data_IF_326511249668
#
_entry.id   IF_326511249668
#
_cell.length_a   1.000
_cell.length_b   1.000
_cell.length_c   1.000
_cell.angle_alpha   90.00
_cell.angle_beta   90.00
_cell.angle_gamma   90.00
#
_symmetry.space_group_name_H-M   'P 1'
#
loop_
_entity.id
_entity.type
_entity.pdbx_description
1 polymer ?
#
# COMPACT_ATOMS: atom_id res chain seq x y z
N UNK A 1 17.93 1.81 -58.14
CA UNK A 1 16.68 1.80 -57.80
C UNK A 1 16.86 2.43 -56.35
N UNK A 2 15.89 3.61 -55.95
CA UNK A 2 15.33 3.79 -54.78
C UNK A 2 16.26 3.93 -53.44
N UNK A 3 16.77 5.14 -53.02
CA UNK A 3 15.93 6.57 -52.55
C UNK A 3 15.94 6.07 -51.30
N UNK A 4 16.89 6.87 -50.53
CA UNK A 4 16.43 7.78 -49.69
C UNK A 4 17.27 8.85 -48.84
N UNK A 5 16.88 10.24 -49.22
CA UNK A 5 17.68 11.69 -49.14
C UNK A 5 17.53 12.00 -47.29
N UNK A 6 18.56 12.57 -47.02
CA UNK A 6 18.74 13.34 -45.62
C UNK A 6 18.57 14.89 -45.60
N UNK A 7 17.30 15.15 -44.57
CA UNK A 7 17.07 16.37 -44.83
C UNK A 7 17.40 16.82 -43.56
N UNK A 8 18.08 18.24 -43.56
CA UNK A 8 18.77 19.41 -43.16
C UNK A 8 18.02 19.89 -42.92
N UNK A 9 17.70 21.08 -41.84
CA UNK A 9 16.86 22.30 -41.48
C UNK A 9 17.21 22.90 -39.90
N UNK A 10 18.15 24.04 -40.62
CA UNK A 10 18.04 25.47 -39.81
C UNK A 10 17.51 25.26 -38.21
N UNK A 11 18.50 25.85 -37.21
CA UNK A 11 19.23 27.27 -37.13
C UNK A 11 18.06 28.03 -36.17
N UNK A 12 18.49 28.26 -34.77
CA UNK A 12 17.96 29.56 -34.21
C UNK A 12 18.17 29.13 -32.80
N UNK A 13 19.40 30.17 -32.64
CA UNK A 13 20.37 30.36 -31.71
C UNK A 13 19.64 31.49 -30.96
N UNK A 14 18.79 31.49 -29.71
CA UNK A 14 18.55 32.98 -28.73
C UNK A 14 19.89 33.13 -27.38
N UNK A 15 20.61 33.25 -27.95
CA UNK A 15 22.08 33.93 -27.09
C UNK A 15 21.46 35.32 -26.75
N UNK A 16 20.93 35.68 -25.39
CA UNK A 16 21.12 36.71 -24.98
C UNK A 16 22.89 36.79 -23.96
N UNK A 17 22.96 37.73 -24.39
CA UNK A 17 23.98 38.03 -24.14
C UNK A 17 24.01 39.72 -23.86
N UNK A 18 23.75 40.40 -23.05
CA UNK A 18 23.84 41.83 -23.34
C UNK A 18 24.73 42.22 -21.66
N UNK A 19 26.33 42.17 -22.39
CA UNK A 19 27.30 43.03 -21.70
C UNK A 19 27.39 44.63 -22.24
N UNK A 20 27.48 44.85 -20.73
CA UNK A 20 27.91 46.49 -20.79
C UNK A 20 27.31 46.83 -18.68
N UNK A 21 28.92 46.45 -18.16
CA UNK A 21 30.06 47.51 -17.83
C UNK A 21 29.36 48.51 -16.76
N UNK A 22 30.91 48.29 -15.46
CA UNK A 22 31.01 49.39 -15.12
C UNK A 22 30.34 50.26 -14.59
N UNK A 23 30.03 50.82 -12.99
CA UNK A 23 30.99 51.14 -12.10
C UNK A 23 31.12 51.21 -10.52
N UNK A 24 31.83 51.07 -9.80
CA UNK A 24 32.65 51.57 -8.55
C UNK A 24 31.20 51.92 -7.62
N UNK A 25 31.02 51.15 -6.58
CA UNK A 25 30.52 51.83 -5.05
C UNK A 25 31.08 50.95 -4.32
N UNK A 26 32.39 51.77 -3.73
CA UNK A 26 32.46 51.13 -2.17
C UNK A 26 31.95 50.84 -1.36
N UNK A 27 32.28 49.78 -0.40
CA UNK A 27 31.78 49.54 0.98
C UNK A 27 30.84 50.22 1.59
N UNK A 28 30.15 49.45 2.37
CA UNK A 28 29.17 50.22 3.43
C UNK A 28 29.31 49.26 4.79
N UNK A 29 30.43 48.92 5.72
CA UNK A 29 30.88 48.83 6.73
C UNK A 29 29.22 48.39 7.44
N UNK A 30 28.68 47.44 7.65
CA UNK A 30 27.49 47.15 8.77
C UNK A 30 28.00 47.55 10.07
N UNK A 31 27.79 48.90 10.86
CA UNK A 31 27.89 49.20 12.11
C UNK A 31 27.58 48.51 13.55
N UNK A 32 28.59 48.22 14.27
CA UNK A 32 27.80 47.39 15.11
C UNK A 32 26.93 47.86 16.13
N UNK A 33 25.72 47.91 16.01
CA UNK A 33 24.72 48.24 17.03
C UNK A 33 25.02 48.42 18.53
N UNK A 34 25.00 48.84 19.54
CA UNK A 34 25.70 49.24 20.39
C UNK A 34 24.54 48.66 21.42
N UNK A 35 24.87 48.30 22.30
CA UNK A 35 24.94 47.48 23.90
C UNK A 35 23.31 48.02 23.99
N UNK A 36 22.33 47.23 24.01
CA UNK A 36 20.93 48.06 24.72
C UNK A 36 21.09 46.79 25.94
N UNK A 37 21.50 47.44 27.29
CA UNK A 37 20.82 47.10 28.71
C UNK A 37 19.79 47.06 29.00
N UNK A 38 19.32 45.59 29.41
CA UNK A 38 17.93 45.12 29.96
C UNK A 38 18.30 45.46 31.43
N UNK A 39 18.02 46.53 31.66
CA UNK A 39 17.26 46.87 33.57
C UNK A 39 16.20 45.91 33.74
N UNK A 40 16.35 45.62 35.07
CA UNK A 40 15.42 44.86 35.42
C UNK A 40 14.04 45.33 35.96
N UNK A 41 13.36 43.69 36.20
CA UNK A 41 11.81 43.34 36.70
C UNK A 41 11.91 44.55 38.31
N UNK A 42 10.71 45.42 38.86
CA UNK A 42 9.22 44.94 38.75
C UNK A 42 8.64 45.80 38.79
N UNK A 43 7.42 46.03 39.64
CA UNK A 43 6.48 45.93 39.09
C UNK A 43 5.25 47.23 39.78
N UNK A 44 4.61 47.85 38.37
CA UNK A 44 3.27 48.48 38.98
C UNK A 44 1.91 47.95 38.89
N UNK A 45 1.12 47.64 40.01
CA UNK A 45 0.30 47.11 39.92
C UNK A 45 -1.02 48.21 39.38
N UNK A 46 -2.31 47.95 39.11
CA UNK A 46 -3.35 48.69 39.08
C UNK A 46 -4.03 48.53 37.27
N UNK A 47 -5.38 48.39 37.03
CA UNK A 47 -6.48 47.90 37.60
C UNK A 47 -7.03 46.72 37.16
N UNK A 48 -7.72 46.13 38.34
CA UNK A 48 -8.46 45.02 38.36
C UNK A 48 -10.07 45.68 37.83
N UNK A 49 -10.43 45.41 36.44
CA UNK A 49 -11.95 45.36 36.13
C UNK A 49 -12.45 43.94 36.30
N UNK A 50 -13.23 44.03 37.50
CA UNK A 50 -14.11 42.71 37.49
C UNK A 50 -15.65 42.23 36.62
N UNK A 51 -14.78 41.94 35.54
CA UNK A 51 -15.73 41.44 34.50
C UNK A 51 -16.59 40.44 35.29
N UNK A 52 -16.84 39.98 36.11
CA UNK A 52 -17.35 38.93 37.02
C UNK A 52 -19.02 38.72 36.31
N UNK A 53 -18.78 37.93 35.21
CA UNK A 53 -19.84 37.20 34.96
C UNK A 53 -20.30 37.09 33.49
N UNK A 54 -19.67 36.40 32.93
CA UNK A 54 -20.11 35.16 31.20
C UNK A 54 -18.93 35.15 30.60
N UNK A 55 -18.39 33.77 31.76
CA UNK A 55 -17.36 33.12 30.87
C UNK A 55 -17.81 31.81 31.47
N UNK A 56 -17.72 31.31 32.03
CA UNK A 56 -18.54 29.53 32.44
C UNK A 56 -19.30 29.13 31.16
N UNK A 57 -20.14 29.38 30.36
CA UNK A 57 -20.80 29.19 29.26
C UNK A 57 -19.75 28.70 27.73
N UNK A 58 -18.75 29.75 27.81
CA UNK A 58 -17.97 29.54 26.77
C UNK A 58 -17.14 28.55 26.75
N UNK A 59 -16.42 28.08 27.95
CA UNK A 59 -15.50 26.91 28.18
C UNK A 59 -16.06 25.74 27.24
N UNK A 60 -17.12 25.13 27.49
CA UNK A 60 -17.87 24.04 27.23
C UNK A 60 -18.27 23.95 25.98
N UNK A 61 -18.52 25.31 25.35
CA UNK A 61 -18.98 25.49 23.88
C UNK A 61 -17.69 25.79 23.00
N UNK A 62 -17.46 24.76 22.17
CA UNK A 62 -16.77 24.46 21.25
C UNK A 62 -16.85 26.15 19.66
N UNK A 63 -15.53 26.50 20.37
CA UNK A 63 -15.50 27.56 19.34
C UNK A 63 -14.35 27.48 18.66
N UNK A 64 -13.56 28.31 17.74
CA UNK A 64 -12.09 27.82 17.43
C UNK A 64 -11.04 28.64 18.10
N UNK A 65 -11.14 29.38 18.83
CA UNK A 65 -10.37 30.40 20.06
C UNK A 65 -9.84 29.13 21.29
N UNK A 66 -11.03 27.99 21.41
CA UNK A 66 -10.34 27.11 22.54
C UNK A 66 -10.58 25.46 22.56
N UNK A 67 -10.29 25.14 20.72
CA UNK A 67 -9.37 24.49 20.19
C UNK A 67 -8.01 24.24 20.95
N UNK A 68 -7.89 23.09 21.24
CA UNK A 68 -6.70 22.45 21.44
C UNK A 68 -6.02 21.12 21.33
N UNK A 69 -4.67 20.66 20.67
CA UNK A 69 -4.87 19.06 20.80
C UNK A 69 -4.98 18.32 21.83
N UNK A 70 -4.82 17.14 22.16
CA UNK A 70 -4.77 16.37 23.51
C UNK A 70 -3.50 16.40 23.99
N UNK A 71 -2.86 16.37 25.24
CA UNK A 71 -1.88 16.65 25.39
C UNK A 71 -0.81 15.63 25.54
N UNK A 72 -0.02 15.48 24.76
CA UNK A 72 1.13 14.68 23.97
C UNK A 72 1.29 14.18 22.28
N UNK A 73 -0.46 14.53 21.73
CA UNK A 73 -0.41 14.70 20.37
C UNK A 73 0.63 15.03 19.44
N UNK A 74 0.60 16.44 20.10
CA UNK A 74 1.83 17.22 19.26
C UNK A 74 2.94 17.73 20.20
N UNK A 75 4.28 16.96 19.82
CA UNK A 75 5.80 17.24 20.40
C UNK A 75 6.16 18.22 19.59
N UNK A 76 6.89 19.19 19.98
CA UNK A 76 7.76 20.74 19.52
C UNK A 76 9.10 19.79 19.28
N UNK A 77 9.53 20.00 17.77
CA UNK A 77 10.71 19.66 17.31
C UNK A 77 11.55 20.05 18.15
N UNK A 78 13.04 19.11 17.93
CA UNK A 78 14.28 20.03 18.72
C UNK A 78 14.55 20.58 17.48
N UNK A 79 14.59 22.51 17.41
CA UNK A 79 15.42 23.34 16.34
C UNK A 79 16.70 23.24 16.56
N UNK A 80 17.71 22.21 16.34
CA UNK A 80 19.64 22.01 16.20
C UNK A 80 19.88 23.36 16.09
N UNK A 81 21.37 23.61 16.59
CA UNK A 81 21.84 24.71 16.17
C UNK A 81 21.30 26.30 16.82
N UNK A 82 20.64 26.36 17.74
CA UNK A 82 20.52 27.41 18.27
C UNK A 82 20.95 27.86 19.81
N UNK A 83 21.75 28.04 19.92
CA UNK A 83 22.72 28.11 21.40
C UNK A 83 22.70 26.69 21.81
N UNK A 84 23.65 26.71 22.98
CA UNK A 84 23.60 25.58 23.60
C UNK A 84 22.75 25.49 24.72
N UNK A 85 21.88 26.01 25.10
CA UNK A 85 20.98 26.46 25.99
C UNK A 85 19.58 25.50 25.71
N UNK A 86 19.46 25.49 24.19
CA UNK A 86 18.75 24.61 23.90
C UNK A 86 18.84 23.05 23.62
N UNK A 87 20.47 22.87 24.09
CA UNK A 87 20.53 21.42 24.05
C UNK A 87 20.94 20.53 23.32
N UNK A 88 21.00 20.93 21.77
CA UNK A 88 21.37 20.54 20.84
C UNK A 88 22.14 22.07 20.00
N UNK A 89 22.93 22.22 20.76
CA UNK A 89 23.79 23.50 20.59
C UNK A 89 24.84 23.64 19.07
N UNK A 90 25.94 23.95 19.35
CA UNK A 90 27.12 24.13 18.32
C UNK A 90 27.56 22.79 17.19
N UNK A 91 27.86 22.04 18.00
CA UNK A 91 27.57 20.13 16.96
C UNK A 91 26.51 19.55 16.87
N UNK A 92 25.37 19.90 17.15
CA UNK A 92 24.06 19.53 16.99
C UNK A 92 24.13 18.05 17.25
N UNK A 93 24.76 17.28 17.83
CA UNK A 93 24.92 16.31 18.44
C UNK A 93 25.68 15.42 17.50
N UNK A 94 26.41 16.06 16.53
CA UNK A 94 27.57 15.18 15.89
C UNK A 94 28.96 14.88 16.22
N UNK A 95 28.67 15.50 17.01
CA UNK A 95 30.00 15.65 17.91
C UNK A 95 31.38 16.26 17.01
N UNK A 96 32.57 15.70 17.10
CA UNK A 96 33.74 16.21 16.44
C UNK A 96 33.41 16.38 15.37
N UNK A 97 35.30 16.44 14.16
CA UNK A 97 35.39 15.98 12.80
C UNK A 97 34.98 14.95 12.49
N UNK A 98 34.18 14.18 11.88
CA UNK A 98 34.17 12.78 11.65
C UNK A 98 33.73 12.82 10.28
N UNK A 99 33.59 11.48 9.66
CA UNK A 99 32.80 11.62 8.35
C UNK A 99 31.07 11.37 8.30
N UNK A 100 30.47 11.00 9.88
CA UNK A 100 29.47 11.22 10.11
C UNK A 100 28.57 12.54 10.43
N UNK A 101 29.95 13.06 10.66
CA UNK A 101 29.88 14.96 11.26
C UNK A 101 29.64 15.92 9.26
N UNK A 102 29.80 15.39 8.82
CA UNK A 102 29.88 16.16 7.13
C UNK A 102 28.94 16.02 6.94
N UNK A 103 28.17 17.16 6.16
CA UNK A 103 27.00 17.32 4.91
C UNK A 103 27.20 16.17 4.06
N UNK A 104 26.05 15.67 3.70
CA UNK A 104 25.83 14.65 2.55
C UNK A 104 25.58 13.00 2.91
N UNK A 105 25.36 12.70 1.88
CA UNK A 105 25.47 11.01 2.08
C UNK A 105 26.07 10.15 3.20
N UNK A 106 25.90 9.63 4.00
CA UNK A 106 26.40 8.65 5.07
C UNK A 106 27.06 7.73 4.32
N UNK A 107 27.55 6.56 5.07
CA UNK A 107 27.92 5.24 4.49
C UNK A 107 27.00 4.27 4.50
N UNK A 108 27.09 3.77 3.42
CA UNK A 108 25.67 2.98 2.99
C UNK A 108 25.27 2.03 4.22
N UNK A 109 24.17 1.45 4.36
CA UNK A 109 23.78 0.95 5.00
C UNK A 109 24.30 -0.52 4.91
N UNK A 110 24.64 -1.39 5.96
CA UNK A 110 25.61 -2.55 6.13
C UNK A 110 27.06 -2.91 5.17
N UNK A 111 27.23 -1.18 5.29
CA UNK A 111 28.66 -0.94 4.82
C UNK A 111 29.92 -1.61 6.66
N UNK A 112 30.66 -2.49 6.61
CA UNK A 112 31.42 -2.77 7.85
C UNK A 112 33.22 -2.03 7.40
N UNK A 113 33.35 -1.46 7.06
CA UNK A 113 34.87 -0.25 7.22
C UNK A 113 35.83 -0.94 6.06
N UNK A 114 34.93 -1.66 5.04
CA UNK A 114 36.11 -2.25 4.18
C UNK A 114 36.30 -3.88 4.55
N UNK A 115 35.74 -4.00 5.44
CA UNK A 115 35.82 -5.69 5.99
C UNK A 115 34.49 -6.00 4.92
N UNK A 116 34.78 -7.87 4.15
CA UNK A 116 33.37 -8.41 4.01
C UNK A 116 31.60 -8.01 4.39
N UNK A 117 31.09 -7.51 4.24
CA UNK A 117 29.94 -7.37 5.12
C UNK A 117 28.91 -8.65 4.82
N UNK A 118 28.27 -9.13 6.54
CA UNK A 118 27.74 -9.78 6.85
C UNK A 118 26.86 -10.45 5.81
N UNK A 119 26.30 -9.35 4.99
CA UNK A 119 25.38 -10.58 3.92
C UNK A 119 25.72 -10.97 2.78
N UNK A 120 27.20 -10.49 2.47
CA UNK A 120 27.94 -10.92 1.47
C UNK A 120 28.68 -12.44 2.18
N UNK A 121 28.84 -12.67 3.28
CA UNK A 121 29.10 -13.76 4.14
C UNK A 121 28.38 -14.96 4.33
N UNK A 122 27.48 -14.72 4.87
CA UNK A 122 26.36 -15.85 4.43
C UNK A 122 25.67 -16.07 2.99
N UNK A 123 25.83 -17.37 2.68
CA UNK A 123 24.88 -18.08 1.80
C UNK A 123 23.20 -17.64 1.26
N UNK A 124 22.95 -17.18 0.10
CA UNK A 124 21.51 -17.08 -0.23
C UNK A 124 20.61 -17.59 0.65
N UNK A 125 19.38 -17.60 0.54
CA UNK A 125 18.40 -18.50 1.06
C UNK A 125 18.16 -19.59 0.28
N UNK A 126 18.02 -20.54 0.50
CA UNK A 126 17.64 -21.95 -0.17
C UNK A 126 16.29 -21.81 -1.16
N UNK A 127 16.31 -22.27 -2.60
CA UNK A 127 15.61 -21.91 -3.46
C UNK A 127 15.73 -20.37 -4.19
N UNK A 128 15.85 -19.04 -3.64
CA UNK A 128 16.50 -17.94 -4.10
C UNK A 128 17.46 -18.05 -4.58
N UNK A 129 18.16 -18.50 -4.29
CA UNK A 129 19.69 -18.89 -4.91
C UNK A 129 19.52 -18.99 -6.82
N UNK A 130 18.93 -20.23 -6.52
CA UNK A 130 19.21 -20.80 -7.77
C UNK A 130 17.41 -20.46 -8.45
N UNK A 131 17.09 -19.15 -8.80
CA UNK A 131 16.20 -18.27 -9.48
C UNK A 131 14.83 -19.17 -9.28
N UNK A 132 14.34 -19.81 -8.00
CA UNK A 132 12.88 -20.53 -7.52
C UNK A 132 11.70 -19.52 -7.42
N UNK A 133 10.94 -19.46 -8.07
CA UNK A 133 9.85 -18.67 -7.42
C UNK A 133 9.33 -19.04 -6.39
N UNK A 134 9.28 -18.15 -5.18
CA UNK A 134 8.54 -17.99 -3.64
C UNK A 134 7.31 -19.10 -4.03
N UNK A 135 7.56 -19.67 -2.65
CA UNK A 135 5.90 -20.13 -2.78
C UNK A 135 4.74 -18.79 -2.02
N UNK A 136 3.80 -18.81 -2.92
CA UNK A 136 2.35 -17.91 -2.62
C UNK A 136 1.75 -18.84 -1.84
N UNK A 137 0.43 -18.08 -1.10
CA UNK A 137 -0.54 -18.52 -0.64
C UNK A 137 -1.57 -19.22 -1.80
N UNK A 138 -2.08 -20.38 -1.81
CA UNK A 138 -3.03 -20.97 -2.97
C UNK A 138 -4.33 -20.05 -2.24
N UNK A 139 -4.85 -20.73 -0.77
CA UNK A 139 -6.04 -20.62 -0.15
C UNK A 139 -6.25 -19.57 0.91
N UNK A 140 -7.19 -18.71 0.89
CA UNK A 140 -7.48 -17.94 1.94
C UNK A 140 -8.30 -19.15 3.38
N UNK A 141 -6.88 -18.96 4.35
CA UNK A 141 -7.50 -19.92 5.01
C UNK A 141 -8.40 -19.95 6.41
N UNK A 142 -9.31 -20.19 6.60
CA UNK A 142 -10.25 -20.04 8.26
C UNK A 142 -10.46 -21.08 8.75
N UNK A 143 -9.85 -20.61 9.73
CA UNK A 143 -9.82 -21.70 11.38
C UNK A 143 -11.44 -22.28 12.02
N UNK A 144 -11.74 -23.04 12.44
CA UNK A 144 -13.28 -23.56 13.10
C UNK A 144 -13.38 -22.83 14.13
N UNK A 145 -12.17 -22.18 15.16
CA UNK A 145 -12.21 -21.38 16.07
C UNK A 145 -13.12 -20.00 15.87
N UNK A 146 -12.44 -19.86 14.67
CA UNK A 146 -13.66 -18.07 14.29
C UNK A 146 -14.67 -18.41 13.73
N UNK A 147 -15.17 -19.34 13.25
CA UNK A 147 -16.33 -19.75 13.08
C UNK A 147 -17.17 -19.85 14.11
N UNK A 148 -16.64 -20.66 15.01
CA UNK A 148 -17.26 -20.74 16.38
C UNK A 148 -17.91 -19.31 16.98
N UNK A 149 -17.03 -18.66 17.07
CA UNK A 149 -16.87 -17.06 17.17
C UNK A 149 -18.14 -15.77 17.31
N UNK A 150 -18.45 -16.30 15.37
CA UNK A 150 -19.17 -15.41 14.61
C UNK A 150 -20.55 -15.85 13.98
N UNK A 151 -20.62 -17.43 13.52
CA UNK A 151 -21.79 -17.98 13.38
C UNK A 151 -22.74 -18.20 14.44
N UNK A 152 -23.74 -18.45 14.09
CA UNK A 152 -24.77 -19.07 14.75
C UNK A 152 -25.68 -20.40 14.01
N UNK A 153 -26.43 -21.36 14.93
CA UNK A 153 -26.82 -22.37 14.37
C UNK A 153 -27.38 -22.51 13.52
N UNK A 154 -27.14 -23.47 12.31
CA UNK A 154 -27.60 -23.64 11.00
C UNK A 154 -27.55 -22.31 9.78
N UNK A 155 -26.59 -20.92 10.33
CA UNK A 155 -25.83 -20.73 9.14
C UNK A 155 -24.56 -21.18 7.87
N UNK A 156 -25.16 -20.63 6.90
CA UNK A 156 -24.22 -20.55 5.82
C UNK A 156 -23.09 -20.02 5.71
N UNK A 157 -22.19 -21.03 5.91
CA UNK A 157 -20.47 -19.87 5.55
C UNK A 157 -20.13 -20.48 4.68
N UNK A 158 -20.43 -19.02 3.73
CA UNK A 158 -19.67 -18.93 2.34
C UNK A 158 -18.57 -17.91 2.06
N UNK A 159 -17.64 -17.78 0.99
CA UNK A 159 -17.23 -16.42 0.88
C UNK A 159 -17.86 -14.92 0.85
N UNK A 160 -18.70 -14.83 0.58
CA UNK A 160 -19.95 -13.56 0.68
C UNK A 160 -20.25 -13.23 1.93
N UNK A 161 -20.27 -14.37 2.62
CA UNK A 161 -20.88 -14.32 3.89
C UNK A 161 -19.91 -13.82 5.33
N UNK A 162 -18.91 -14.35 4.88
CA UNK A 162 -17.36 -13.87 5.55
C UNK A 162 -17.19 -12.45 5.56
N UNK A 163 -17.50 -12.07 4.11
CA UNK A 163 -17.08 -10.65 3.66
C UNK A 163 -17.85 -9.72 4.49
N UNK A 164 -19.44 -10.30 4.38
CA UNK A 164 -20.39 -9.75 4.81
C UNK A 164 -20.22 -9.21 6.38
N UNK A 165 -19.54 -10.36 7.10
CA UNK A 165 -19.74 -10.34 8.49
C UNK A 165 -18.42 -9.51 9.09
N UNK A 166 -17.46 -9.13 7.85
CA UNK A 166 -15.66 -8.41 7.95
C UNK A 166 -15.32 -9.24 8.71
N UNK A 167 -15.31 -11.02 8.14
CA UNK A 167 -14.15 -11.69 8.85
C UNK A 167 -13.27 -11.81 7.84
N UNK A 168 -13.24 -11.79 6.63
CA UNK A 168 -12.43 -11.64 5.46
C UNK A 168 -12.58 -10.00 4.93
N UNK A 169 -11.17 -9.22 4.83
CA UNK A 169 -11.39 -8.18 3.79
C UNK A 169 -10.65 -8.25 2.94
N UNK A 170 -11.32 -8.97 1.96
CA UNK A 170 -10.36 -9.40 0.74
C UNK A 170 -9.83 -8.39 -0.20
N UNK A 171 -8.45 -8.24 -0.51
CA UNK A 171 -7.84 -7.46 -1.06
C UNK A 171 -6.99 -7.88 -2.64
N UNK A 172 -6.56 -7.11 -3.39
CA UNK A 172 -5.52 -7.39 -4.69
C UNK A 172 -5.73 -8.95 -4.98
N UNK A 173 -4.63 -9.96 -4.56
CA UNK A 173 -4.31 -11.39 -4.97
C UNK A 173 -5.60 -12.28 -4.52
N UNK A 174 -5.99 -11.86 -2.78
CA UNK A 174 -6.74 -12.52 -2.07
C UNK A 174 -8.18 -12.79 -2.53
N UNK A 175 -8.45 -11.63 -3.59
CA UNK A 175 -10.10 -11.75 -4.00
C UNK A 175 -10.43 -12.48 -4.92
N UNK A 176 -8.84 -13.39 -5.50
CA UNK A 176 -9.13 -14.20 -6.78
C UNK A 176 -8.68 -15.54 -6.21
N UNK A 177 -8.56 -15.57 -4.79
CA UNK A 177 -8.08 -17.16 -4.44
C UNK A 177 -9.26 -17.86 -3.56
N UNK A 178 -9.66 -19.30 -3.64
CA UNK A 178 -10.56 -20.11 -3.20
C UNK A 178 -10.04 -20.07 -1.22
N UNK A 179 -11.39 -20.50 -1.16
CA UNK A 179 -11.43 -20.82 0.26
C UNK A 179 -11.04 -21.66 0.63
N UNK A 180 -10.24 -22.22 1.86
CA UNK A 180 -10.20 -23.42 2.97
C UNK A 180 -10.12 -23.58 4.15
N UNK A 181 -10.62 -24.81 4.58
CA UNK A 181 -11.18 -24.91 6.42
C UNK A 181 -10.07 -25.47 6.84
N UNK A 182 -9.78 -24.81 8.08
CA UNK A 182 -8.90 -25.68 8.87
C UNK A 182 -9.01 -25.94 10.20
N UNK A 183 -9.21 -27.39 10.69
CA UNK A 183 -9.41 -27.92 12.01
C UNK A 183 -9.11 -27.21 13.06
N UNK A 184 -8.33 -25.89 13.50
CA UNK A 184 -8.32 -25.73 15.05
C UNK A 184 -9.27 -24.70 15.39
N UNK A 185 -9.31 -25.46 16.86
CA UNK A 185 -10.97 -25.28 17.26
C UNK A 185 -12.41 -26.52 17.44
N UNK A 186 -12.90 -26.18 18.87
CA UNK A 186 -14.59 -26.96 18.47
C UNK A 186 -15.64 -26.28 17.71
N UNK A 187 -16.36 -27.11 16.84
CA UNK A 187 -17.78 -26.63 16.80
C UNK A 187 -18.74 -27.07 17.41
N UNK A 188 -19.52 -26.42 18.26
CA UNK A 188 -20.65 -26.73 19.12
C UNK A 188 -22.12 -26.38 18.33
N UNK A 189 -21.93 -26.16 16.96
CA UNK A 189 -23.40 -26.15 16.45
C UNK A 189 -22.84 -26.80 14.92
N UNK A 190 -24.48 -26.79 14.41
CA UNK A 190 -24.67 -27.31 12.83
C UNK A 190 -24.08 -26.21 12.29
N UNK A 191 -23.17 -26.12 11.31
CA UNK A 191 -22.93 -25.10 9.77
C UNK A 191 -23.24 -25.75 8.27
N UNK A 192 -23.44 -25.19 7.53
CA UNK A 192 -23.40 -25.89 6.39
C UNK A 192 -22.27 -24.81 5.96
N UNK A 193 -20.79 -25.35 5.12
CA UNK A 193 -19.27 -24.35 5.01
C UNK A 193 -19.47 -24.91 3.68
N UNK A 194 -19.44 -23.98 2.70
CA UNK A 194 -19.23 -23.53 1.36
C UNK A 194 -17.66 -23.13 0.79
N UNK A 195 -16.89 -24.20 0.79
CA UNK A 195 -15.47 -24.50 0.37
C UNK A 195 -14.82 -24.96 -0.41
N UNK A 196 -13.78 -24.21 -1.01
CA UNK A 196 -13.21 -25.02 -2.39
C UNK A 196 -12.47 -26.30 -1.79
N UNK A 197 -11.96 -26.45 -0.59
CA UNK A 197 -11.31 -27.39 0.28
C UNK A 197 -11.46 -27.42 1.99
N UNK A 198 -10.88 -28.96 2.56
CA UNK A 198 -11.35 -28.69 3.89
C UNK A 198 -10.05 -29.36 4.47
N UNK A 199 -9.35 -28.79 5.23
CA UNK A 199 -8.50 -30.23 6.04
C UNK A 199 -9.24 -31.52 6.46
N UNK A 200 -8.68 -32.36 6.54
CA UNK A 200 -9.03 -33.91 6.91
C UNK A 200 -9.69 -33.91 8.35
N UNK A 201 -9.01 -33.20 9.43
CA UNK A 201 -9.04 -32.77 11.10
C UNK A 201 -10.45 -31.93 10.44
N UNK A 202 -10.67 -31.01 9.72
CA UNK A 202 -12.25 -29.95 9.86
C UNK A 202 -13.05 -31.06 9.25
N UNK A 203 -12.77 -31.77 8.43
CA UNK A 203 -14.35 -32.54 7.99
C UNK A 203 -14.73 -33.38 9.03
N UNK A 204 -14.08 -34.32 9.82
CA UNK A 204 -14.39 -35.06 10.90
C UNK A 204 -14.82 -34.01 12.01
N UNK A 205 -14.34 -32.97 12.15
CA UNK A 205 -15.01 -31.82 13.14
C UNK A 205 -16.15 -31.37 13.03
N UNK A 206 -16.62 -31.16 11.60
CA UNK A 206 -17.70 -30.61 11.10
C UNK A 206 -18.74 -31.89 11.14
N UNK A 207 -18.35 -32.69 10.93
CA UNK A 207 -18.77 -34.04 10.78
C UNK A 207 -19.59 -34.52 11.85
N UNK A 208 -18.93 -34.31 12.93
CA UNK A 208 -19.03 -34.79 14.21
C UNK A 208 -20.04 -33.81 14.96
N UNK A 209 -19.71 -32.14 14.75
CA UNK A 209 -20.84 -31.06 14.88
C UNK A 209 -22.11 -31.57 14.12
N UNK A 210 -22.24 -32.48 13.16
CA UNK A 210 -23.43 -32.75 12.79
C UNK A 210 -24.30 -31.79 11.54
N UNK A 211 -22.73 -30.87 11.15
CA UNK A 211 -22.71 -30.07 9.56
C UNK A 211 -22.43 -30.63 8.40
N UNK A 212 -22.43 -29.33 7.36
CA UNK A 212 -22.01 -29.99 6.15
C UNK A 212 -21.04 -29.36 5.60
N UNK A 213 -20.38 -30.57 5.22
CA UNK A 213 -18.83 -29.59 4.10
C UNK A 213 -19.24 -29.63 2.73
N UNK A 214 -19.52 -28.86 2.33
CA UNK A 214 -19.74 -28.67 0.92
C UNK A 214 -18.75 -28.19 -0.23
N UNK A 215 -18.08 -28.64 -1.22
CA UNK A 215 -16.74 -28.73 -1.56
C UNK A 215 -17.19 -28.17 -3.04
N UNK A 216 -16.96 -27.01 -3.04
CA UNK A 216 -17.18 -25.90 -4.35
C UNK A 216 -16.04 -26.54 -5.78
N UNK A 217 -16.50 -27.19 -6.79
CA UNK A 217 -15.57 -27.58 -7.98
C UNK A 217 -15.01 -26.62 -8.32
N UNK A 218 -13.64 -26.57 -8.20
CA UNK A 218 -12.76 -25.69 -8.74
C UNK A 218 -12.38 -25.72 -10.49
N UNK A 219 -11.70 -24.65 -10.97
CA UNK A 219 -11.48 -24.84 -12.25
C UNK A 219 -11.31 -25.52 -13.13
N UNK A 220 -11.74 -26.09 -13.83
CA UNK A 220 -10.92 -27.44 -14.87
C UNK A 220 -9.95 -26.82 -15.38
N UNK A 221 -8.79 -27.96 -15.34
CA UNK A 221 -7.61 -28.05 -16.02
C UNK A 221 -7.58 -28.50 -17.62
N UNK A 222 -7.29 -27.00 -18.45
CA UNK A 222 -7.39 -27.31 -19.74
C UNK A 222 -6.57 -28.85 -19.98
N UNK A 223 -6.31 -29.52 -20.64
CA UNK A 223 -6.23 -31.11 -21.17
C UNK A 223 -6.56 -31.19 -22.43
N UNK A 224 -5.70 -31.36 -23.71
CA UNK A 224 -5.78 -31.56 -24.90
C UNK A 224 -7.01 -32.78 -25.28
N UNK A 225 -6.99 -33.97 -24.42
CA UNK A 225 -8.16 -34.60 -24.42
C UNK A 225 -9.44 -34.51 -24.34
N UNK A 226 -9.86 -33.68 -23.16
CA UNK A 226 -11.02 -32.76 -22.75
C UNK A 226 -11.08 -31.62 -23.89
N UNK A 227 -10.60 -31.05 -24.26
CA UNK A 227 -10.78 -30.21 -25.69
C UNK A 227 -10.96 -30.78 -26.88
N UNK A 228 -10.29 -32.11 -27.18
CA UNK A 228 -11.00 -33.11 -28.60
C UNK A 228 -12.44 -33.26 -28.14
N UNK A 229 -12.60 -34.17 -27.22
CA UNK A 229 -14.03 -34.24 -26.52
C UNK A 229 -14.73 -33.60 -26.78
N UNK A 230 -14.69 -32.22 -26.60
CA UNK A 230 -15.77 -30.81 -26.53
C UNK A 230 -15.60 -30.54 -27.96
N UNK A 231 -14.66 -30.31 -28.29
CA UNK A 231 -15.10 -30.12 -30.05
C UNK A 231 -15.67 -31.34 -30.69
N UNK A 232 -15.24 -32.51 -30.37
CA UNK A 232 -16.26 -33.57 -31.05
C UNK A 232 -17.60 -33.66 -30.86
N UNK A 233 -17.84 -33.13 -29.44
CA UNK A 233 -18.73 -32.63 -29.03
C UNK A 233 -19.58 -31.95 -28.99
N UNK A 234 -19.17 -30.85 -29.08
CA UNK A 234 -19.50 -29.74 -30.37
C UNK A 234 -19.86 -29.69 -31.88
N UNK A 235 -19.19 -30.85 -32.41
CA UNK A 235 -19.34 -31.62 -33.95
C UNK A 235 -20.67 -32.04 -34.48
N UNK A 236 -21.03 -32.90 -33.33
CA UNK A 236 -22.12 -33.74 -32.86
C UNK A 236 -23.17 -33.10 -32.52
N UNK A 237 -23.25 -32.06 -31.67
CA UNK A 237 -24.47 -31.30 -31.39
C UNK A 237 -24.44 -30.53 -32.20
N UNK A 238 -23.74 -29.95 -33.58
CA UNK A 238 -24.12 -29.07 -34.75
C UNK A 238 -25.46 -29.56 -35.55
N UNK A 239 -26.41 -29.05 -35.68
CA UNK A 239 -27.40 -29.26 -36.88
C UNK A 239 -27.17 -29.81 -38.19
N UNK A 240 -27.51 -31.13 -38.51
CA UNK A 240 -26.45 -31.58 -39.65
C UNK A 240 -27.67 -30.53 -40.93
N UNK A 241 -26.40 -29.62 -41.46
CA UNK A 241 -26.71 -28.60 -42.21
C UNK A 241 -27.76 -29.11 -43.70
N UNK A 242 -29.18 -28.82 -43.18
CA UNK A 242 -30.26 -28.65 -44.40
C UNK A 242 -29.70 -28.96 -45.79
N UNK A 243 -29.68 -29.82 -46.62
CA UNK A 243 -28.90 -29.60 -48.28
C UNK A 243 -29.57 -28.28 -48.58
N UNK A 244 -28.31 -27.34 -49.79
CA UNK A 244 -28.80 -26.55 -49.85
C UNK A 244 -29.53 -26.31 -50.89
N UNK A 245 -30.74 -25.37 -50.87
CA UNK A 245 -31.49 -25.29 -52.04
C UNK A 245 -30.89 -24.88 -53.37
N UNK A 246 -31.31 -25.76 -54.53
CA UNK A 246 -30.91 -26.21 -55.77
C UNK A 246 -30.68 -24.29 -56.02
N UNK A 247 -29.87 -24.11 -56.93
CA UNK A 247 -30.22 -22.54 -57.89
C UNK A 247 -31.09 -22.54 -58.96
N UNK A 248 -31.89 -21.54 -58.67
CA UNK A 248 -32.93 -21.32 -59.69
C UNK A 248 -32.33 -20.97 -61.17
N UNK A 249 -32.19 -21.67 -62.37
CA UNK A 249 -31.58 -21.42 -62.90
C UNK A 249 -32.47 -20.20 -63.88
N UNK A 250 -32.70 -18.94 -64.45
CA UNK A 250 -33.17 -17.97 -65.01
C UNK A 250 -33.21 -18.52 -66.24
N UNK A 251 -34.32 -18.89 -66.95
CA UNK A 251 -34.97 -18.81 -68.28
C UNK A 251 -34.48 -17.81 -69.05
N UNK A 252 -33.53 -17.30 -69.55
CA UNK A 252 -33.79 -16.34 -70.93
C UNK A 252 -34.73 -16.19 -70.85
N UNK A 253 -35.65 -15.32 -71.50
CA UNK A 253 -36.83 -14.94 -72.19
C UNK A 253 -35.98 -14.04 -73.61
N UNK A 254 -35.91 -14.60 -74.31
CA UNK A 254 -35.45 -13.65 -75.46
C UNK A 254 -36.48 -12.66 -76.42
N UNK A 255 -36.40 -11.50 -76.55
CA UNK A 255 -37.34 -10.18 -77.20
C UNK A 255 -38.44 -10.72 -78.03
#
# INVERSE_FOLDING_TARGET
>A
MALHAPCAHLTSGLQVNRSSSSVFATGRQLRPATRFSLKRKAPHATVAGTATGATKEFADRFRLNNLSPQKGARRQEKRKGRGYGSGQGGTCGFGMRGQKARSGSGVRHGFEGGQTPLFRRLPKLKGIAGGMSAGLPKYITVNLSTLSKKFSDGEEVSVESLTQKRMLNLSGREAKLPLKVLGDGDLAFKLTIKAAKFSTSAKEKIQAAGGEAVEIPQKAKWTRALHKRKVAAAAAAAPKKAPAPKPITKKAVKQ
#
